data_IF_272156833026
#
_entry.id   IF_272156833026
#
_cell.length_a   1.000
_cell.length_b   1.000
_cell.length_c   1.000
_cell.angle_alpha   90.00
_cell.angle_beta   90.00
_cell.angle_gamma   90.00
#
_symmetry.space_group_name_H-M   'P 1'
#
loop_
_entity.id
_entity.type
_entity.pdbx_description
1 polymer ?
#
# COMPACT_ATOMS: atom_id res chain seq x y z
N UNK A 1 -34.47 9.86 8.09
CA UNK A 1 -34.47 9.18 7.02
C UNK A 1 -33.59 9.49 6.09
N UNK A 2 -33.01 10.78 5.77
CA UNK A 2 -31.87 11.61 5.11
C UNK A 2 -30.85 11.30 6.01
N UNK A 3 -30.64 11.73 6.61
CA UNK A 3 -29.80 11.64 8.01
C UNK A 3 -28.86 10.10 8.02
N UNK A 4 -29.71 9.70 7.89
CA UNK A 4 -29.74 8.18 8.24
C UNK A 4 -28.94 7.49 6.89
N UNK A 5 -29.50 7.62 5.92
CA UNK A 5 -28.90 7.03 4.46
C UNK A 5 -27.53 8.32 4.65
N UNK A 6 -27.03 9.43 4.68
CA UNK A 6 -25.91 10.20 4.92
C UNK A 6 -25.09 9.35 5.80
N UNK A 7 -25.35 8.67 6.94
CA UNK A 7 -24.33 8.17 7.77
C UNK A 7 -24.08 6.70 7.23
N UNK A 8 -24.96 6.18 6.61
CA UNK A 8 -24.82 5.00 5.69
C UNK A 8 -23.45 4.82 4.73
N UNK A 9 -23.85 5.93 3.59
CA UNK A 9 -22.97 6.31 2.80
C UNK A 9 -21.52 6.55 2.95
N UNK A 10 -21.49 6.79 4.10
CA UNK A 10 -20.33 8.06 4.76
C UNK A 10 -19.80 6.53 5.44
N UNK A 11 -20.50 5.32 5.74
CA UNK A 11 -19.93 4.37 6.48
C UNK A 11 -19.19 3.22 5.64
N UNK A 12 -20.43 2.97 4.28
CA UNK A 12 -20.02 2.34 3.34
C UNK A 12 -18.52 2.76 2.89
N UNK A 13 -18.72 4.20 2.44
CA UNK A 13 -17.09 4.42 2.04
C UNK A 13 -15.94 4.23 2.74
N UNK A 14 -16.01 4.31 4.07
CA UNK A 14 -14.97 4.27 4.86
C UNK A 14 -14.85 2.92 4.67
N UNK A 15 -15.85 2.13 4.75
CA UNK A 15 -15.33 0.23 5.03
C UNK A 15 -14.52 -0.15 3.71
N UNK A 16 -15.27 0.55 2.37
CA UNK A 16 -15.26 0.24 1.18
C UNK A 16 -13.51 0.76 0.91
N UNK A 17 -13.13 1.98 1.21
CA UNK A 17 -11.54 2.36 1.15
C UNK A 17 -11.00 1.94 2.53
N UNK A 18 -11.44 0.86 2.91
CA UNK A 18 -10.35 0.35 3.84
C UNK A 18 -9.92 -1.38 3.56
N UNK A 19 -11.37 -1.71 3.11
CA UNK A 19 -11.08 -3.42 3.33
C UNK A 19 -11.07 -4.47 1.32
N UNK A 20 -11.70 -2.78 0.59
CA UNK A 20 -11.96 -3.54 -0.98
C UNK A 20 -10.49 -3.49 -1.81
N UNK A 21 -10.08 -4.86 -1.91
CA UNK A 21 -8.97 -4.69 -2.66
C UNK A 21 -8.63 -4.23 -3.77
N UNK A 22 -7.83 -3.77 -4.32
CA UNK A 22 -7.18 -2.72 -5.17
C UNK A 22 -7.10 -4.62 -7.19
N UNK A 23 -7.96 -3.85 -7.44
CA UNK A 23 -8.30 -4.71 -8.91
C UNK A 23 -6.85 -4.76 -9.52
N UNK A 24 -6.43 -5.93 -10.34
CA UNK A 24 -5.38 -6.28 -11.13
C UNK A 24 -4.00 -5.82 -10.11
N UNK A 25 -3.61 -6.17 -9.43
CA UNK A 25 -2.57 -6.10 -8.32
C UNK A 25 -2.29 -7.38 -8.26
N UNK A 26 -0.79 -7.69 -8.97
CA UNK A 26 -0.86 -9.33 -9.12
C UNK A 26 0.22 -9.52 -7.35
N UNK A 27 0.53 -10.39 -7.24
CA UNK A 27 1.53 -10.92 -6.02
C UNK A 27 2.89 -11.18 -6.77
N UNK A 28 3.80 -10.36 -6.31
CA UNK A 28 5.40 -10.62 -7.01
C UNK A 28 6.07 -11.46 -6.49
N UNK A 29 6.43 -12.23 -6.74
CA UNK A 29 8.35 -13.54 -5.82
C UNK A 29 9.08 -12.70 -6.29
N UNK A 30 9.37 -11.97 -7.56
CA UNK A 30 10.94 -11.69 -8.08
C UNK A 30 11.21 -10.36 -7.59
N UNK A 31 12.48 -9.71 -7.95
CA UNK A 31 12.47 -8.54 -8.10
C UNK A 31 12.41 -7.97 -9.47
N UNK A 32 11.99 -7.39 -9.85
CA UNK A 32 11.45 -6.76 -11.37
C UNK A 32 13.12 -5.88 -11.37
N UNK A 33 13.52 -5.99 -12.41
CA UNK A 33 15.08 -4.99 -12.32
C UNK A 33 14.68 -4.07 -12.39
N UNK A 34 13.62 -3.05 -12.49
CA UNK A 34 13.73 -2.03 -13.15
C UNK A 34 12.39 -1.28 -12.34
N UNK A 35 11.88 -1.85 -11.35
CA UNK A 35 11.04 -1.64 -10.21
C UNK A 35 11.73 -1.23 -8.96
N UNK A 36 10.55 0.19 -8.13
CA UNK A 36 11.31 0.70 -7.27
C UNK A 36 9.88 0.11 -6.28
N UNK A 37 11.00 -0.79 -5.00
CA UNK A 37 10.50 -1.47 -4.08
C UNK A 37 9.48 -0.14 -2.64
N UNK A 38 8.87 -0.14 -2.50
CA UNK A 38 8.69 1.13 -1.05
C UNK A 38 7.75 0.02 -0.46
N UNK A 39 8.45 0.20 0.77
CA UNK A 39 8.28 -0.61 1.96
C UNK A 39 7.28 -0.05 2.70
N UNK A 40 6.31 -0.42 2.88
CA UNK A 40 4.99 0.23 3.39
C UNK A 40 4.69 -0.03 5.14
N UNK A 41 5.43 -1.96 5.55
CA UNK A 41 5.45 -1.65 6.93
C UNK A 41 5.78 -0.63 8.01
N UNK A 42 5.55 -1.06 9.07
CA UNK A 42 5.83 -0.41 9.95
C UNK A 42 7.65 -0.43 10.08
N UNK A 43 7.65 0.61 10.71
CA UNK A 43 9.30 0.86 11.28
C UNK A 43 9.92 -0.38 11.73
N UNK A 44 9.06 -0.77 12.98
CA UNK A 44 9.94 -2.09 13.52
C UNK A 44 9.77 -3.23 12.80
N UNK A 45 8.95 -3.61 11.99
CA UNK A 45 8.61 -4.71 11.06
C UNK A 45 9.90 -4.56 9.76
N UNK A 46 10.23 -3.55 9.16
CA UNK A 46 10.95 -3.17 8.34
C UNK A 46 12.50 -3.20 8.52
N UNK A 47 12.37 -2.71 10.36
CA UNK A 47 13.78 -2.96 10.97
C UNK A 47 14.25 -4.40 10.88
N UNK A 48 13.57 -5.47 11.57
CA UNK A 48 13.45 -6.40 11.62
C UNK A 48 14.59 -7.15 10.58
N UNK A 49 13.29 -6.77 9.41
CA UNK A 49 13.77 -7.97 8.40
C UNK A 49 13.81 -6.27 6.80
N UNK A 50 15.08 -6.34 7.19
CA UNK A 50 15.04 -4.70 5.99
C UNK A 50 15.29 -5.75 4.31
N UNK A 51 14.60 -4.88 3.80
CA UNK A 51 14.56 -5.46 2.33
C UNK A 51 15.79 -4.40 1.91
N UNK A 52 16.73 -4.54 0.90
CA UNK A 52 17.83 -3.89 0.32
C UNK A 52 17.43 -3.39 -0.80
N UNK A 53 17.58 -2.06 -1.06
CA UNK A 53 17.44 -1.17 -2.14
C UNK A 53 15.94 -0.33 -1.79
N UNK A 54 14.72 -1.20 -1.12
CA UNK A 54 13.58 -0.55 -0.48
C UNK A 54 13.41 0.71 0.16
N UNK A 55 12.71 1.41 -0.53
CA UNK A 55 12.37 3.14 -0.04
C UNK A 55 11.64 2.86 1.52
N UNK A 56 11.54 2.57 2.26
CA UNK A 56 10.53 2.83 3.85
C UNK A 56 10.24 3.59 3.79
N UNK A 57 8.91 3.85 4.11
CA UNK A 57 7.46 4.94 4.16
C UNK A 57 6.78 4.02 4.73
N UNK A 58 6.59 3.82 6.09
CA UNK A 58 5.22 3.35 6.41
C UNK A 58 4.30 4.05 6.24
N UNK A 59 2.58 2.94 6.15
CA UNK A 59 1.71 3.19 5.43
C UNK A 59 0.79 4.74 6.21
N UNK A 60 1.38 4.74 7.48
CA UNK A 60 0.43 5.92 8.19
C UNK A 60 1.18 7.12 7.42
N UNK A 61 2.50 6.89 7.05
CA UNK A 61 3.38 8.12 6.43
C UNK A 61 3.55 8.53 4.92
N UNK A 62 2.97 7.36 4.51
CA UNK A 62 3.17 7.74 3.13
C UNK A 62 2.28 8.95 2.51
N UNK A 63 1.28 9.32 2.45
CA UNK A 63 0.55 10.75 2.38
C UNK A 63 1.94 11.91 2.42
N UNK A 64 2.65 11.60 3.95
CA UNK A 64 3.41 13.13 4.02
C UNK A 64 4.63 13.02 3.28
N UNK A 65 5.50 11.39 2.90
CA UNK A 65 6.51 11.23 1.90
C UNK A 65 6.46 10.89 0.79
N UNK A 66 5.19 10.67 0.15
CA UNK A 66 4.87 10.55 -1.40
C UNK A 66 5.89 11.09 -1.96
N UNK A 67 6.10 11.90 -2.31
CA UNK A 67 6.95 13.14 -3.22
C UNK A 67 8.44 12.21 -3.19
N UNK A 68 8.84 11.45 -2.31
CA UNK A 68 10.37 10.80 -2.25
C UNK A 68 10.08 10.09 -3.04
N UNK A 69 9.27 9.11 -3.07
CA UNK A 69 9.07 7.91 -4.64
C UNK A 69 9.23 8.44 -5.40
N UNK A 70 10.33 7.92 -6.43
CA UNK A 70 10.19 8.42 -7.95
C UNK A 70 9.65 7.66 -8.39
N UNK A 71 9.43 8.74 -9.99
CA UNK A 71 8.19 7.90 -10.42
C UNK A 71 8.48 7.20 -11.49
N UNK A 72 8.64 5.72 -11.07
CA UNK A 72 8.88 4.63 -11.89
C UNK A 72 7.95 3.22 -11.56
N UNK A 73 8.22 2.10 -11.76
CA UNK A 73 6.84 1.39 -11.63
C UNK A 73 7.40 0.57 -9.95
N UNK A 74 6.54 0.96 -9.41
CA UNK A 74 6.29 0.37 -8.09
C UNK A 74 5.99 -1.08 -7.60
N UNK A 75 6.92 -1.61 -6.89
CA UNK A 75 6.47 -2.88 -5.97
C UNK A 75 6.46 -2.44 -4.65
N UNK A 76 5.06 -2.85 -3.82
CA UNK A 76 4.68 -2.52 -2.75
C UNK A 76 5.24 -3.81 -1.86
N UNK A 77 5.89 -3.34 -0.88
CA UNK A 77 6.09 -4.12 0.63
C UNK A 77 5.20 -3.70 1.95
N UNK A 78 4.50 -5.36 1.78
CA UNK A 78 3.37 -4.67 3.36
C UNK A 78 3.39 -5.96 4.25
N UNK A 79 2.82 -5.44 5.90
CA UNK A 79 2.67 -6.49 6.26
C UNK A 79 1.21 -7.54 6.05
N UNK A 80 0.31 -7.18 5.35
CA UNK A 80 -0.77 -7.36 5.48
C UNK A 80 -1.73 -7.03 4.13
N UNK A 81 -2.89 -7.61 3.81
CA UNK A 81 -3.44 -7.19 2.81
C UNK A 81 -4.07 -5.66 2.87
N UNK A 82 -4.41 -5.47 4.38
CA UNK A 82 -5.09 -4.17 4.46
C UNK A 82 -4.15 -2.90 4.11
N UNK A 83 -2.98 -3.52 4.55
CA UNK A 83 -1.76 -1.69 4.48
C UNK A 83 -1.89 -2.08 2.71
N UNK A 84 -1.24 -3.01 2.30
CA UNK A 84 -1.14 -3.27 0.39
C UNK A 84 -2.17 -2.80 0.07
N UNK A 85 -3.40 -2.91 0.13
CA UNK A 85 -4.84 -1.79 -0.35
C UNK A 85 -4.91 -0.66 -0.11
N UNK A 86 -4.74 -0.55 1.21
CA UNK A 86 -4.47 1.13 1.31
C UNK A 86 -3.36 1.92 0.24
N UNK A 87 -2.33 1.25 0.49
CA UNK A 87 -0.97 1.83 0.38
C UNK A 87 -1.07 1.79 -1.54
N UNK A 88 -1.34 0.97 -2.13
CA UNK A 88 -1.64 0.61 -3.77
C UNK A 88 -2.49 1.30 -4.21
N UNK A 89 -3.86 2.26 -3.41
CA UNK A 89 -4.72 2.87 -3.73
C UNK A 89 -4.24 4.23 -3.61
N UNK A 90 -3.68 4.67 -2.42
CA UNK A 90 -3.05 5.85 -2.01
C UNK A 90 -1.72 6.19 -3.35
N UNK A 91 -0.99 5.46 -3.50
CA UNK A 91 -0.06 5.59 -4.55
C UNK A 91 -0.98 6.22 -6.20
N UNK A 92 -1.49 4.98 -6.74
CA UNK A 92 -2.42 5.40 -7.72
C UNK A 92 -3.22 6.36 -7.88
N UNK A 93 -3.83 6.87 -6.85
CA UNK A 93 -4.68 8.41 -6.57
C UNK A 93 -3.50 9.18 -7.02
N UNK A 94 -2.16 9.45 -6.40
CA UNK A 94 -0.91 10.10 -6.86
C UNK A 94 -0.64 10.37 -8.10
N UNK A 95 -1.09 9.40 -8.94
CA UNK A 95 -0.59 9.05 -10.28
C UNK A 95 0.72 7.88 -10.66
N UNK A 96 1.00 7.42 -9.44
CA UNK A 96 1.99 6.51 -9.37
C UNK A 96 1.66 4.61 -10.16
N UNK A 97 2.93 4.48 -11.06
CA UNK A 97 2.45 2.76 -11.54
C UNK A 97 2.86 1.63 -10.68
N UNK A 98 1.70 1.26 -9.75
CA UNK A 98 1.95 -0.45 -8.61
C UNK A 98 1.48 -0.97 -9.80
N UNK A 99 2.68 -1.97 -10.21
CA UNK A 99 2.51 -3.20 -10.67
C UNK A 99 2.59 -4.57 -10.13
N UNK A 100 3.11 -4.58 -8.71
CA UNK A 100 2.40 -5.90 -8.07
C UNK A 100 3.20 -5.28 -6.50
N UNK A 101 3.05 -6.26 -5.25
CA UNK A 101 2.87 -6.44 -4.26
C UNK A 101 3.52 -7.32 -3.67
N UNK A 102 4.38 -7.48 -2.51
CA UNK A 102 4.62 -8.94 -1.80
C UNK A 102 4.48 -8.43 0.16
N UNK A 103 4.08 -9.75 0.27
CA UNK A 103 3.42 -9.59 1.61
C UNK A 103 4.37 -10.38 2.40
N UNK A 104 5.11 -9.46 3.62
CA UNK A 104 6.46 -10.14 4.18
C UNK A 104 5.97 -9.47 5.68
N UNK A 105 4.97 -10.30 6.27
CA UNK A 105 4.46 -9.83 7.59
C UNK A 105 5.05 -11.89 8.21
N UNK A 106 4.97 -12.00 9.10
CA UNK A 106 4.83 -13.09 9.70
C UNK A 106 3.19 -13.57 9.69
N UNK A 107 3.37 -14.90 8.75
CA UNK A 107 1.80 -15.09 8.44
C UNK A 107 1.15 -15.52 9.89
N UNK A 108 -0.05 -14.90 10.20
CA UNK A 108 -0.43 -15.21 11.00
C UNK A 108 -1.31 -17.22 11.12
#
# INVERSE_FOLDING_TARGET
>A
MLTSLIISLLLVTLVFNRYVPVRNLPAVKDYEKDAVFVDLRDYQDSAKNPVNGAINIPCGYLKRYIKEIPNRHIVIIASNELEKNFGARLLKRYGYNVKGYTITGPSQ
#
